data_IF_796229044793
#
_entry.id   IF_796229044793
#
_cell.length_a   1.000
_cell.length_b   1.000
_cell.length_c   1.000
_cell.angle_alpha   90.00
_cell.angle_beta   90.00
_cell.angle_gamma   90.00
#
_symmetry.space_group_name_H-M   'P 1'
#
loop_
_entity.id
_entity.type
_entity.pdbx_description
1 polymer ?
#
# COMPACT_ATOMS: atom_id res chain seq x y z
N UNK A 1 -58.06 -18.55 0.26
CA UNK A 1 -57.37 -17.88 0.10
C UNK A 1 -56.39 -17.29 0.93
N UNK A 2 -56.69 -17.28 2.05
CA UNK A 2 -56.03 -17.11 3.52
C UNK A 2 -54.32 -17.67 3.69
N UNK A 3 -54.94 -18.89 3.12
CA UNK A 3 -53.68 -19.95 2.85
C UNK A 3 -52.81 -20.07 1.85
N UNK A 4 -53.12 -19.04 0.83
CA UNK A 4 -52.32 -19.09 -0.40
C UNK A 4 -51.51 -17.62 -0.09
N UNK A 5 -51.92 -16.89 0.53
CA UNK A 5 -51.53 -14.99 1.30
C UNK A 5 -50.70 -15.40 2.07
N UNK A 6 -50.71 -16.36 3.15
CA UNK A 6 -49.93 -16.49 4.61
C UNK A 6 -48.72 -17.26 3.78
N UNK A 7 -48.66 -18.00 3.13
CA UNK A 7 -47.20 -18.80 2.57
C UNK A 7 -46.95 -17.95 1.69
N UNK A 8 -47.17 -16.56 0.60
CA UNK A 8 -46.75 -15.91 0.06
C UNK A 8 -46.07 -14.72 0.99
N UNK A 9 -46.23 -14.51 1.88
CA UNK A 9 -46.13 -13.41 2.84
C UNK A 9 -44.53 -13.91 3.94
N UNK A 10 -44.42 -15.57 4.28
CA UNK A 10 -43.83 -16.23 4.70
C UNK A 10 -42.50 -16.32 3.70
N UNK A 11 -42.66 -16.64 1.98
CA UNK A 11 -41.69 -16.23 1.36
C UNK A 11 -40.76 -15.20 1.04
N UNK A 12 -41.77 -13.72 1.15
CA UNK A 12 -41.26 -12.14 1.11
C UNK A 12 -40.28 -12.41 2.12
N UNK A 13 -40.51 -12.45 3.76
CA UNK A 13 -40.05 -12.54 4.62
C UNK A 13 -38.53 -13.08 4.68
N UNK A 14 -38.59 -14.40 4.27
CA UNK A 14 -37.16 -15.45 4.00
C UNK A 14 -36.46 -14.24 3.06
N UNK A 15 -37.06 -14.42 2.00
CA UNK A 15 -36.59 -13.66 0.51
C UNK A 15 -35.77 -12.55 1.40
N UNK A 16 -36.22 -11.53 2.03
CA UNK A 16 -35.75 -10.27 2.84
C UNK A 16 -34.99 -10.60 3.32
N UNK A 17 -34.62 -11.82 4.16
CA UNK A 17 -33.83 -11.55 5.71
C UNK A 17 -32.66 -12.53 4.51
N UNK A 18 -32.66 -13.49 3.54
CA UNK A 18 -31.73 -13.46 2.86
C UNK A 18 -30.89 -12.71 2.02
N UNK A 19 -31.90 -12.17 1.78
CA UNK A 19 -31.27 -10.84 0.31
C UNK A 19 -30.05 -9.63 1.75
N UNK A 20 -30.72 -9.32 2.81
CA UNK A 20 -30.03 -8.97 3.72
C UNK A 20 -28.46 -9.39 4.46
N UNK A 21 -28.56 -10.78 4.79
CA UNK A 21 -27.64 -11.39 4.74
C UNK A 21 -26.47 -11.62 4.23
N UNK A 22 -26.77 -11.84 2.70
CA UNK A 22 -26.02 -11.48 1.68
C UNK A 22 -25.14 -9.97 1.51
N UNK A 23 -26.24 -8.99 1.52
CA UNK A 23 -25.94 -7.92 1.63
C UNK A 23 -24.83 -7.71 2.95
N UNK A 24 -24.96 -8.43 4.03
CA UNK A 24 -23.68 -7.91 4.81
C UNK A 24 -22.46 -8.67 4.78
N UNK A 25 -22.84 -9.70 4.11
CA UNK A 25 -21.54 -11.01 3.95
C UNK A 25 -20.93 -10.13 2.71
N UNK A 26 -21.18 -9.60 1.77
CA UNK A 26 -20.71 -8.91 0.71
C UNK A 26 -20.35 -7.27 0.91
N UNK A 27 -21.01 -6.91 1.91
CA UNK A 27 -20.40 -5.99 2.39
C UNK A 27 -19.41 -5.51 3.26
N UNK A 28 -19.27 -7.02 4.09
CA UNK A 28 -18.16 -6.69 4.78
C UNK A 28 -16.96 -7.14 4.35
N UNK A 29 -17.16 -8.29 2.97
CA UNK A 29 -15.67 -8.48 2.20
C UNK A 29 -15.64 -7.70 1.30
N UNK A 30 -16.19 -6.28 0.99
CA UNK A 30 -15.68 -5.44 0.33
C UNK A 30 -15.11 -4.51 1.07
N UNK A 31 -15.50 -3.80 2.31
CA UNK A 31 -14.75 -2.92 2.92
C UNK A 31 -13.46 -3.42 3.52
N UNK A 32 -13.36 -4.57 3.87
CA UNK A 32 -12.36 -5.61 4.11
C UNK A 32 -11.17 -5.08 3.28
N UNK A 33 -11.74 -4.83 2.08
CA UNK A 33 -10.66 -4.86 0.76
C UNK A 33 -10.42 -3.55 0.98
N UNK A 34 -11.14 -2.82 1.24
CA UNK A 34 -10.69 -1.37 1.16
C UNK A 34 -9.95 -0.55 2.36
N UNK A 35 -9.64 -1.41 3.18
CA UNK A 35 -8.70 -1.28 4.37
C UNK A 35 -7.46 -0.90 3.83
N UNK A 36 -6.76 0.02 4.17
CA UNK A 36 -6.09 0.90 3.74
C UNK A 36 -4.75 -0.24 4.16
N UNK A 37 -4.51 -0.88 4.74
CA UNK A 37 -3.24 -1.89 5.26
C UNK A 37 -3.10 -2.42 4.44
N UNK A 38 -3.59 -3.12 2.87
CA UNK A 38 -2.95 -3.51 1.94
C UNK A 38 -3.22 -2.67 0.28
N UNK A 39 -2.85 -1.78 0.78
CA UNK A 39 -2.35 -0.66 -0.59
C UNK A 39 -1.34 -0.08 -0.82
N UNK A 40 -0.57 -1.26 -2.36
CA UNK A 40 0.23 -0.98 -2.90
C UNK A 40 1.25 -0.02 -2.79
N UNK A 41 2.34 0.38 -1.68
CA UNK A 41 2.82 1.87 -1.96
C UNK A 41 3.47 2.16 -3.56
N UNK A 42 3.14 3.28 -4.28
CA UNK A 42 3.55 3.58 -5.15
C UNK A 42 5.32 4.33 -4.96
N UNK A 43 6.43 3.47 -5.92
CA UNK A 43 7.66 4.32 -6.14
C UNK A 43 7.73 4.32 -7.48
N UNK A 44 8.31 5.97 -7.79
CA UNK A 44 8.36 6.46 -9.05
C UNK A 44 9.77 6.23 -9.02
N UNK A 45 9.71 5.31 -10.17
CA UNK A 45 11.90 5.23 -10.50
C UNK A 45 11.99 5.89 -11.79
N UNK A 46 12.56 6.88 -11.77
CA UNK A 46 13.51 7.70 -13.04
C UNK A 46 14.74 6.80 -13.61
N UNK A 47 14.63 6.36 -14.32
CA UNK A 47 15.77 5.35 -15.37
C UNK A 47 17.48 6.85 -15.75
N UNK A 48 18.01 6.53 -15.42
CA UNK A 48 19.61 7.10 -15.19
C UNK A 48 20.26 6.39 -15.78
N UNK A 49 21.42 7.20 -16.38
CA UNK A 49 22.33 6.21 -16.88
C UNK A 49 22.97 5.26 -16.34
N UNK A 50 22.62 4.10 -15.89
CA UNK A 50 23.36 2.72 -15.47
C UNK A 50 22.54 2.90 -13.66
N UNK A 51 21.39 3.75 -13.26
CA UNK A 51 21.13 4.34 -12.13
C UNK A 51 19.42 4.47 -11.95
N UNK A 52 18.61 3.63 -11.12
CA UNK A 52 17.29 3.98 -10.56
C UNK A 52 17.05 5.46 -9.62
N UNK A 53 16.94 6.45 -9.83
CA UNK A 53 16.53 7.15 -9.05
C UNK A 53 14.80 7.38 -8.52
N UNK A 54 14.72 6.42 -7.50
CA UNK A 54 13.51 5.66 -6.68
C UNK A 54 13.71 7.01 -5.75
N UNK A 55 11.89 7.61 -5.59
CA UNK A 55 11.39 8.07 -5.16
C UNK A 55 9.73 8.07 -4.61
N UNK A 56 8.80 8.25 -3.77
CA UNK A 56 7.53 7.66 -3.48
C UNK A 56 6.94 8.58 -2.16
N UNK A 57 6.19 8.32 -1.53
CA UNK A 57 5.23 8.60 -0.16
C UNK A 57 4.84 7.49 0.41
N UNK A 58 5.57 7.46 1.81
CA UNK A 58 5.27 6.14 3.05
C UNK A 58 4.34 6.38 3.78
N UNK A 59 3.40 6.42 4.55
CA UNK A 59 2.88 6.25 5.49
C UNK A 59 3.55 5.59 6.94
N UNK A 60 4.13 6.76 7.76
CA UNK A 60 4.58 6.46 8.99
C UNK A 60 4.14 6.51 10.03
N UNK A 61 3.78 5.97 11.34
CA UNK A 61 3.12 5.68 12.34
C UNK A 61 2.98 6.86 13.46
N UNK A 62 3.99 7.86 13.14
CA UNK A 62 3.50 9.63 13.72
C UNK A 62 3.99 10.71 13.10
N UNK A 63 3.68 11.30 13.57
CA UNK A 63 4.34 13.19 12.75
C UNK A 63 5.85 13.28 13.46
N UNK A 64 6.42 12.79 14.36
CA UNK A 64 7.46 12.89 14.74
C UNK A 64 8.42 11.55 13.90
N UNK A 65 8.32 10.60 13.62
CA UNK A 65 9.05 9.92 12.88
C UNK A 65 9.20 10.42 11.95
N UNK A 66 10.83 10.30 11.75
CA UNK A 66 11.51 10.40 10.35
C UNK A 66 11.88 8.90 10.22
N UNK A 67 11.92 9.23 8.73
CA UNK A 67 12.14 8.37 8.02
C UNK A 67 13.55 8.47 7.03
N UNK A 68 13.91 6.87 7.24
CA UNK A 68 15.29 6.86 6.35
C UNK A 68 15.14 5.79 5.52
N UNK A 69 15.81 5.86 4.18
CA UNK A 69 15.70 5.00 3.37
C UNK A 69 17.06 4.29 2.88
N UNK A 70 17.29 3.48 3.14
CA UNK A 70 18.87 2.17 2.28
C UNK A 70 18.18 1.66 1.57
N UNK A 71 19.22 1.44 0.24
CA UNK A 71 19.15 -0.15 -0.52
C UNK A 71 20.06 -0.72 -0.09
N UNK A 72 20.10 -2.15 -0.21
CA UNK A 72 20.25 -3.56 -0.38
C UNK A 72 20.21 -4.43 -1.18
N UNK A 73 21.53 -5.38 -1.65
CA UNK A 73 21.32 -5.79 -2.86
C UNK A 73 21.01 -7.43 -1.77
N UNK A 74 19.80 -8.03 -2.53
CA UNK A 74 19.62 -9.36 -1.78
C UNK A 74 20.14 -10.33 -2.74
N UNK A 75 20.29 -10.38 -3.62
CA UNK A 75 20.28 -11.47 -4.94
C UNK A 75 20.74 -10.58 -6.25
N UNK A 76 21.05 -11.57 -6.99
CA UNK A 76 21.38 -10.82 -8.29
C UNK A 76 19.97 -10.39 -9.28
N UNK A 77 20.12 -9.38 -9.12
CA UNK A 77 19.30 -8.06 -10.20
C UNK A 77 17.94 -7.80 -8.93
N UNK A 78 18.07 -8.30 -7.45
CA UNK A 78 16.90 -8.47 -6.55
C UNK A 78 17.59 -6.90 -5.34
N UNK A 79 16.92 -6.19 -5.14
CA UNK A 79 17.01 -4.92 -4.51
C UNK A 79 16.09 -4.73 -3.42
N UNK A 80 16.50 -4.24 -2.16
CA UNK A 80 15.48 -4.28 -1.32
C UNK A 80 15.55 -2.73 -0.63
N UNK A 81 14.14 -1.68 -0.70
CA UNK A 81 14.35 -0.83 0.20
C UNK A 81 14.09 -0.56 1.63
N UNK A 82 14.78 -0.54 2.47
CA UNK A 82 15.00 -0.48 3.66
C UNK A 82 14.92 0.79 4.38
N UNK A 83 13.47 1.14 4.37
CA UNK A 83 13.04 2.18 5.39
C UNK A 83 13.10 1.69 7.45
N UNK A 84 13.50 2.77 7.90
CA UNK A 84 13.16 2.84 9.06
C UNK A 84 12.75 4.24 9.12
N UNK A 85 12.10 4.17 10.40
CA UNK A 85 11.61 4.98 11.53
C UNK A 85 12.63 5.04 12.30
N UNK A 86 12.56 6.76 12.82
CA UNK A 86 13.25 6.63 14.35
C UNK A 86 12.26 8.10 14.74
N UNK A 87 12.21 8.07 16.21
CA UNK A 87 11.88 8.96 16.94
C UNK A 87 12.60 9.46 18.07
N UNK A 88 12.60 10.68 18.15
CA UNK A 88 13.36 11.49 19.05
C UNK A 88 12.91 11.06 20.72
N UNK A 89 13.23 10.36 21.10
CA UNK A 89 13.25 10.08 22.75
C UNK A 89 12.11 10.83 23.76
N UNK A 90 12.21 11.91 23.79
CA UNK A 90 11.96 13.18 24.37
C UNK A 90 10.85 14.31 23.79
N UNK A 91 10.48 13.32 22.43
CA UNK A 91 8.99 13.84 22.10
C UNK A 91 7.62 13.10 22.28
N UNK A 92 6.72 13.26 23.44
CA UNK A 92 5.25 12.67 23.24
C UNK A 92 4.92 12.87 21.98
N UNK A 93 4.83 11.94 21.17
CA UNK A 93 3.66 11.87 19.31
C UNK A 93 2.53 11.46 19.36
N UNK A 94 1.50 12.10 18.68
CA UNK A 94 0.22 11.61 19.06
C UNK A 94 0.44 10.76 17.91
N UNK A 95 -0.36 9.01 18.03
CA UNK A 95 -0.37 7.85 16.87
C UNK A 95 -1.19 8.31 15.61
N UNK A 96 -0.94 9.01 14.80
CA UNK A 96 -1.62 9.38 13.64
C UNK A 96 -1.03 9.48 12.38
N UNK A 97 -0.57 8.55 11.67
CA UNK A 97 0.05 8.18 10.08
C UNK A 97 0.22 9.34 9.37
N UNK A 98 0.85 9.90 8.94
CA UNK A 98 1.37 10.75 8.22
C UNK A 98 2.26 10.39 7.56
N UNK A 99 1.80 10.58 5.91
CA UNK A 99 2.55 10.77 4.52
C UNK A 99 4.36 11.46 4.61
N UNK A 100 4.79 10.51 4.83
CA UNK A 100 6.72 10.94 4.15
C UNK A 100 7.28 10.71 2.99
N UNK A 101 7.61 11.83 2.51
CA UNK A 101 8.33 11.78 1.05
C UNK A 101 9.87 10.97 1.29
N UNK A 102 10.20 10.16 0.58
CA UNK A 102 11.48 9.48 0.10
C UNK A 102 12.14 9.71 -1.04
N UNK A 103 13.66 10.12 -0.98
CA UNK A 103 14.35 10.03 -2.56
C UNK A 103 15.43 8.76 -1.86
N UNK A 104 15.96 8.22 -3.04
CA UNK A 104 16.95 7.03 -2.85
C UNK A 104 17.93 7.06 -4.25
N UNK A 105 18.76 6.67 -4.45
CA UNK A 105 19.37 6.54 -6.10
C UNK A 105 20.14 4.64 -5.69
N UNK A 106 19.81 3.87 -6.55
CA UNK A 106 20.35 2.85 -6.58
C UNK A 106 21.14 2.84 -8.07
N UNK A 107 22.60 2.20 -7.67
CA UNK A 107 23.46 1.53 -9.30
C UNK A 107 22.68 0.52 -9.57
N UNK A 108 22.36 0.44 -10.56
CA UNK A 108 21.87 -0.55 -10.95
C UNK A 108 21.65 -1.10 -12.34
N UNK A 109 21.61 -2.12 -13.04
CA UNK A 109 21.03 -2.23 -14.62
C UNK A 109 20.09 -1.76 -15.07
N UNK A 110 19.54 -0.93 -15.86
CA UNK A 110 18.15 -0.65 -16.28
C UNK A 110 17.02 -0.85 -16.61
N UNK A 111 17.14 -2.50 -16.55
CA UNK A 111 16.26 -3.64 -17.16
C UNK A 111 16.52 -4.95 -16.15
N UNK A 112 15.46 -5.82 -15.97
CA UNK A 112 15.88 -7.11 -15.26
C UNK A 112 15.80 -6.70 -13.76
N UNK A 113 15.96 -5.75 -13.36
CA UNK A 113 15.34 -5.77 -11.42
C UNK A 113 14.49 -5.51 -11.15
N UNK A 114 14.58 -6.41 -10.12
CA UNK A 114 13.18 -6.38 -8.87
C UNK A 114 13.58 -5.80 -7.56
N UNK A 115 12.32 -4.65 -7.24
CA UNK A 115 12.32 -4.45 -5.81
C UNK A 115 11.45 -5.13 -4.94
N UNK A 116 11.85 -5.29 -3.72
CA UNK A 116 11.06 -5.29 -2.29
C UNK A 116 11.16 -4.19 -1.77
N UNK A 117 10.37 -4.14 -0.58
CA UNK A 117 10.53 -3.03 0.78
C UNK A 117 10.26 -3.61 2.00
N UNK A 118 11.13 -3.40 3.11
CA UNK A 118 10.43 -3.31 4.17
C UNK A 118 10.15 -1.97 5.20
N UNK A 119 9.51 -1.89 5.92
CA UNK A 119 9.47 -0.92 6.87
C UNK A 119 9.64 -1.45 8.69
N UNK A 120 10.98 -0.85 9.09
CA UNK A 120 11.13 -1.44 10.31
C UNK A 120 11.17 -3.06 10.32
N UNK A 121 11.67 -3.69 9.40
CA UNK A 121 11.97 -5.03 9.04
C UNK A 121 10.52 -6.08 8.78
N UNK A 122 9.65 -5.25 8.82
CA UNK A 122 8.26 -5.65 8.33
C UNK A 122 7.99 -5.61 6.91
N UNK A 123 7.85 -6.77 6.13
CA UNK A 123 7.18 -6.51 4.32
C UNK A 123 6.50 -5.52 4.26
N UNK A 124 6.74 -4.62 3.41
CA UNK A 124 5.94 -3.64 2.11
C UNK A 124 5.61 -3.60 0.88
N UNK A 125 4.30 -4.30 0.99
CA UNK A 125 4.03 -4.34 -0.65
C UNK A 125 4.05 -2.81 -1.03
N UNK A 126 5.16 -3.00 -2.17
CA UNK A 126 5.64 -1.80 -3.50
C UNK A 126 5.15 -2.08 -4.62
N UNK A 127 4.58 -1.11 -5.53
CA UNK A 127 4.67 -1.28 -6.88
C UNK A 127 5.75 -0.38 -7.36
N UNK A 128 6.49 -0.88 -8.22
CA UNK A 128 7.32 0.17 -9.23
C UNK A 128 7.32 0.80 -10.36
N UNK A 129 6.97 1.71 -10.38
CA UNK A 129 6.21 2.46 -11.63
C UNK A 129 7.10 3.39 -12.17
N UNK A 130 8.04 3.35 -13.93
CA UNK A 130 8.92 3.84 -14.45
C UNK A 130 8.47 5.33 -14.26
N UNK A 131 9.00 6.22 -14.21
CA UNK A 131 8.65 7.97 -14.21
C UNK A 131 9.37 8.17 -15.54
N UNK A 132 8.61 8.80 -16.93
CA UNK A 132 8.94 9.59 -17.70
C UNK A 132 9.75 10.86 -16.86
N UNK A 133 11.33 11.19 -17.60
CA UNK A 133 12.21 11.92 -17.96
C UNK A 133 11.25 13.61 -17.63
N UNK A 134 10.99 14.14 -16.81
CA UNK A 134 10.39 15.35 -16.76
C UNK A 134 10.98 16.20 -16.95
N UNK A 135 10.83 16.78 -18.62
CA UNK A 135 12.00 17.34 -19.91
C UNK A 135 13.29 16.97 -20.38
N UNK A 136 13.50 16.34 -21.08
CA UNK A 136 13.96 17.17 -22.40
C UNK A 136 13.93 18.17 -22.53
N UNK A 137 15.02 19.18 -22.17
CA UNK A 137 15.11 20.41 -22.77
C UNK A 137 16.20 20.24 -23.74
N UNK A 138 15.83 20.51 -25.18
CA UNK A 138 16.09 20.72 -26.06
C UNK A 138 16.84 22.06 -26.47
#
# INVERSE_FOLDING_TARGET
MGAIISRMLWFFVVASVVAYAVYLIAGSVVHAQESRENQPIIVRDELGSGAHHLSGMIMVPTPCDQLSVRTEALADFTYMLVFRTWREPSVICEMNEVPRYFRTVLFAPATGVAFIATLDGIGLPIIVEPALPSRITI
#
